data_IF_948694529194
#
_entry.id   IF_948694529194
#
_cell.length_a   1.000
_cell.length_b   1.000
_cell.length_c   1.000
_cell.angle_alpha   90.00
_cell.angle_beta   90.00
_cell.angle_gamma   90.00
#
_symmetry.space_group_name_H-M   'P 1'
#
loop_
_entity.id
_entity.type
_entity.pdbx_description
1 polymer ?
#
# COMPACT_ATOMS: atom_id res chain seq x y z
N UNK A 1 -11.49 16.24 -19.42
CA UNK A 1 -10.60 15.89 -20.46
C UNK A 1 -10.07 17.32 -21.05
N UNK A 2 -8.77 17.55 -21.16
CA UNK A 2 -7.67 19.01 -21.85
C UNK A 2 -6.77 18.82 -20.23
N UNK A 3 -5.69 18.01 -20.42
CA UNK A 3 -4.64 18.45 -19.73
C UNK A 3 -3.42 18.71 -20.14
N UNK A 4 -3.46 16.90 -20.91
CA UNK A 4 -2.06 16.48 -21.42
C UNK A 4 -1.01 17.49 -22.29
N UNK A 5 -1.98 18.21 -23.44
CA UNK A 5 -1.18 19.24 -23.74
C UNK A 5 -0.17 20.62 -23.39
N UNK A 6 -0.91 20.68 -22.01
CA UNK A 6 -0.29 21.51 -21.11
C UNK A 6 0.99 21.30 -20.28
N UNK A 7 0.49 20.11 -20.03
CA UNK A 7 2.07 19.29 -18.88
C UNK A 7 3.41 19.01 -20.16
N UNK A 8 2.74 18.62 -21.00
CA UNK A 8 4.23 18.36 -22.41
C UNK A 8 4.64 19.88 -23.04
N UNK A 9 3.80 21.11 -23.07
CA UNK A 9 4.59 22.05 -23.42
C UNK A 9 5.22 22.58 -22.22
N UNK A 10 4.55 22.70 -21.45
CA UNK A 10 5.56 22.99 -19.75
C UNK A 10 6.80 22.27 -19.43
N UNK A 11 7.12 20.68 -19.62
CA UNK A 11 8.04 19.98 -19.85
C UNK A 11 9.04 20.43 -20.67
N UNK A 12 8.71 21.00 -22.12
CA UNK A 12 9.16 21.17 -23.18
C UNK A 12 10.02 22.38 -22.80
N UNK A 13 9.11 23.73 -22.26
CA UNK A 13 9.86 24.92 -21.96
C UNK A 13 10.98 24.54 -20.44
N UNK A 14 10.88 23.80 -19.87
CA UNK A 14 12.04 23.50 -18.50
C UNK A 14 13.15 23.44 -19.32
N UNK A 15 14.16 23.44 -18.57
CA UNK A 15 15.97 23.68 -19.05
C UNK A 15 16.24 22.05 -18.87
N UNK A 16 15.94 21.48 -18.11
CA UNK A 16 16.21 20.16 -17.68
C UNK A 16 14.97 18.96 -17.83
N UNK A 17 14.03 18.93 -17.57
CA UNK A 17 12.63 18.22 -17.82
C UNK A 17 12.42 18.21 -19.52
N UNK A 18 13.10 18.84 -20.38
CA UNK A 18 12.36 19.06 -21.78
C UNK A 18 13.44 17.55 -22.11
N UNK A 19 14.58 17.28 -21.80
CA UNK A 19 15.45 16.40 -21.93
C UNK A 19 14.77 14.55 -21.36
N UNK A 20 13.72 14.63 -20.38
CA UNK A 20 13.07 13.48 -20.04
C UNK A 20 12.32 12.66 -20.58
N UNK A 21 12.86 11.38 -20.71
CA UNK A 21 12.52 10.32 -21.46
C UNK A 21 10.83 9.72 -21.64
N UNK A 22 10.33 9.90 -22.33
CA UNK A 22 8.87 8.97 -22.35
C UNK A 22 8.92 8.04 -21.34
N UNK A 23 9.75 7.17 -21.13
CA UNK A 23 9.76 6.48 -20.43
C UNK A 23 10.02 6.66 -18.72
N UNK A 24 10.85 7.80 -18.67
CA UNK A 24 11.07 8.43 -17.38
C UNK A 24 9.82 9.39 -16.89
N UNK A 25 9.06 9.55 -17.80
CA UNK A 25 7.80 10.24 -17.42
C UNK A 25 6.71 9.23 -16.85
N UNK A 26 6.44 7.93 -17.65
CA UNK A 26 5.94 6.97 -17.18
C UNK A 26 6.25 6.32 -15.62
N UNK A 27 7.31 6.00 -15.83
CA UNK A 27 8.07 5.76 -14.15
C UNK A 27 7.70 6.21 -13.25
N UNK A 28 7.73 8.05 -13.53
CA UNK A 28 7.94 9.02 -12.42
C UNK A 28 6.67 9.05 -11.94
N UNK A 29 5.52 8.77 -13.11
CA UNK A 29 4.06 8.80 -12.69
C UNK A 29 3.35 7.65 -12.00
N UNK A 30 3.64 6.60 -12.60
CA UNK A 30 3.42 5.08 -11.94
C UNK A 30 4.36 4.91 -10.62
N UNK A 31 5.49 5.20 -10.29
CA UNK A 31 5.61 5.23 -8.97
C UNK A 31 5.24 6.09 -8.37
N UNK A 32 4.89 7.30 -8.63
CA UNK A 32 4.43 8.20 -7.27
C UNK A 32 3.03 8.11 -7.24
N UNK A 33 2.33 6.99 -8.30
CA UNK A 33 0.45 6.93 -8.12
C UNK A 33 0.38 5.77 -6.76
N UNK A 34 1.70 5.21 -6.81
CA UNK A 34 1.72 4.14 -5.69
C UNK A 34 1.74 4.87 -4.59
N UNK A 35 2.53 5.77 -4.68
CA UNK A 35 2.52 6.23 -3.18
C UNK A 35 1.61 7.62 -2.14
N UNK A 36 0.63 7.69 -3.16
CA UNK A 36 -0.19 9.08 -2.79
C UNK A 36 -0.69 8.90 -1.46
N UNK A 37 -0.78 7.68 -0.76
CA UNK A 37 -1.51 7.68 0.38
C UNK A 37 -0.17 8.71 1.45
N UNK A 38 1.27 7.58 1.21
CA UNK A 38 2.31 8.28 1.77
C UNK A 38 3.20 9.25 1.56
N UNK A 39 2.29 10.35 0.33
CA UNK A 39 2.54 11.68 -0.05
C UNK A 39 1.24 12.17 0.64
N UNK A 40 0.71 12.07 1.59
CA UNK A 40 -0.25 12.80 2.06
C UNK A 40 -0.42 12.65 3.63
N UNK A 41 -0.35 11.38 3.85
CA UNK A 41 -0.37 11.28 5.55
C UNK A 41 0.73 12.36 6.10
N UNK A 42 2.84 12.75 5.73
CA UNK A 42 2.99 13.79 6.42
C UNK A 42 2.82 15.40 6.27
N UNK A 43 1.65 15.14 5.32
CA UNK A 43 1.04 16.77 4.77
C UNK A 43 0.18 17.66 6.56
N UNK A 44 0.31 18.98 6.28
CA UNK A 44 -0.45 19.10 7.21
C UNK A 44 -1.62 18.84 7.15
N UNK A 45 -3.05 18.73 7.70
CA UNK A 45 -4.13 18.60 7.44
C UNK A 45 -5.14 19.42 6.49
N UNK A 46 -5.40 20.58 6.70
CA UNK A 46 -5.65 21.01 5.35
C UNK A 46 -5.37 20.90 4.27
N UNK A 47 -3.86 20.66 4.19
CA UNK A 47 -3.38 19.90 2.72
C UNK A 47 -3.56 18.14 2.18
N UNK A 48 -4.32 17.70 3.12
CA UNK A 48 -4.19 16.12 3.42
C UNK A 48 -5.48 15.95 2.29
N UNK A 49 -6.43 16.83 1.66
CA UNK A 49 -7.56 16.21 1.15
C UNK A 49 -7.53 14.57 0.18
N UNK A 50 -7.80 13.36 0.30
CA UNK A 50 -7.52 12.47 -0.90
C UNK A 50 -7.76 12.84 -1.88
N UNK A 51 -8.53 13.82 -2.52
CA UNK A 51 -8.91 14.23 -3.75
C UNK A 51 -8.43 15.49 -4.36
N UNK A 52 -7.09 15.82 -3.92
CA UNK A 52 -6.78 16.85 -4.49
C UNK A 52 -5.06 16.74 -4.13
N UNK A 53 -4.16 16.65 -5.39
CA UNK A 53 -2.87 16.46 -4.65
C UNK A 53 -2.06 17.69 -3.91
N UNK A 54 -1.10 17.19 -2.87
CA UNK A 54 -0.97 18.28 -2.35
C UNK A 54 0.54 19.04 -2.67
N UNK A 55 0.68 20.25 -2.75
CA UNK A 55 1.70 21.19 -3.58
C UNK A 55 3.20 20.99 -3.53
N UNK A 56 3.40 19.91 -2.45
CA UNK A 56 4.79 20.05 -1.78
C UNK A 56 4.76 17.94 -2.09
N UNK A 57 5.92 17.87 -2.60
CA UNK A 57 6.22 16.92 -2.03
C UNK A 57 6.72 16.37 -0.61
N UNK A 58 7.04 15.34 -0.31
CA UNK A 58 7.85 15.26 1.02
C UNK A 58 9.09 14.35 0.80
N UNK A 59 10.42 15.14 1.08
CA UNK A 59 11.62 14.47 1.11
C UNK A 59 11.90 12.78 0.84
N UNK A 60 11.61 12.21 1.96
CA UNK A 60 11.98 10.43 1.30
C UNK A 60 10.96 10.53 0.18
N UNK A 61 10.03 10.80 -0.73
CA UNK A 61 9.52 10.45 -2.10
C UNK A 61 10.09 11.14 -2.96
N UNK A 62 10.84 12.80 -2.79
CA UNK A 62 11.40 13.48 -3.91
C UNK A 62 13.19 12.47 -3.67
N UNK A 63 13.43 11.95 -2.64
CA UNK A 63 14.82 11.55 -2.64
C UNK A 63 14.59 9.93 -3.83
N UNK A 64 13.26 9.38 -3.44
CA UNK A 64 12.94 8.37 -4.04
C UNK A 64 13.33 8.32 -5.54
N UNK A 65 12.10 8.98 -5.76
CA UNK A 65 12.19 9.70 -7.29
C UNK A 65 13.38 10.06 -8.35
N UNK A 66 13.90 10.90 -7.21
CA UNK A 66 15.01 11.82 -8.04
C UNK A 66 16.38 10.31 -8.03
N UNK A 67 16.46 9.43 -6.83
CA UNK A 67 17.41 8.05 -7.33
C UNK A 67 16.99 7.25 -8.39
N UNK A 68 15.71 6.91 -8.25
CA UNK A 68 15.36 6.00 -9.38
C UNK A 68 15.27 6.62 -10.87
N UNK A 69 15.36 8.01 -10.94
CA UNK A 69 15.59 8.59 -12.17
C UNK A 69 16.73 9.35 -12.39
N UNK A 70 17.15 9.21 -11.88
CA UNK A 70 19.08 9.79 -11.73
C UNK A 70 19.05 10.91 -11.82
N UNK A 71 18.26 12.14 -11.07
CA UNK A 71 17.26 13.64 -11.21
C UNK A 71 18.02 14.09 -9.72
N UNK A 72 18.13 15.29 -9.53
CA UNK A 72 18.09 16.12 -8.64
C UNK A 72 16.80 15.97 -7.84
N UNK A 73 16.42 16.41 -6.79
CA UNK A 73 15.39 16.84 -5.63
C UNK A 73 14.47 18.16 -6.40
N UNK A 74 15.48 18.82 -6.63
CA UNK A 74 15.08 19.98 -7.31
C UNK A 74 14.50 19.98 -8.42
N UNK A 75 14.96 18.80 -9.47
CA UNK A 75 14.33 18.49 -10.77
C UNK A 75 13.01 18.05 -10.33
N UNK A 76 12.93 16.90 -9.48
CA UNK A 76 11.31 16.38 -8.82
C UNK A 76 10.37 17.51 -8.50
N UNK A 77 11.10 18.05 -7.92
CA UNK A 77 10.13 19.23 -7.43
C UNK A 77 9.23 19.60 -8.36
N UNK A 78 10.33 20.18 -9.87
CA UNK A 78 9.68 21.00 -10.52
C UNK A 78 8.70 19.88 -11.35
N UNK A 79 8.68 18.80 -11.36
CA UNK A 79 8.29 17.62 -11.84
C UNK A 79 6.99 17.38 -11.70
N UNK A 80 6.74 17.49 -10.30
CA UNK A 80 5.58 17.16 -9.31
C UNK A 80 4.78 18.11 -10.25
N UNK A 81 5.62 19.45 -9.90
CA UNK A 81 4.37 20.74 -9.76
C UNK A 81 3.66 20.81 -11.62
N UNK A 82 4.59 20.27 -12.37
CA UNK A 82 4.04 19.44 -14.07
C UNK A 82 2.67 18.89 -14.00
N UNK A 83 3.23 17.44 -12.80
CA UNK A 83 2.70 16.15 -12.73
C UNK A 83 1.93 15.83 -11.90
N UNK A 84 1.69 16.54 -10.95
CA UNK A 84 1.03 16.42 -10.00
C UNK A 84 -0.94 15.75 -10.36
N UNK A 85 -1.44 16.87 -10.73
CA UNK A 85 -2.55 16.58 -11.28
C UNK A 85 -2.86 14.82 -12.07
N UNK A 86 -1.83 14.76 -13.09
CA UNK A 86 -1.64 13.47 -13.91
C UNK A 86 -1.32 12.47 -12.64
N UNK A 87 -0.71 12.36 -12.18
CA UNK A 87 -0.66 11.16 -11.12
C UNK A 87 -1.94 11.07 -10.05
N UNK A 88 -2.53 12.27 -9.85
CA UNK A 88 -3.50 12.09 -8.84
C UNK A 88 -4.49 11.38 -9.50
N UNK A 89 -5.01 11.71 -10.80
CA UNK A 89 -6.04 10.93 -11.42
C UNK A 89 -5.89 9.98 -12.02
N UNK A 90 -4.45 9.13 -12.11
CA UNK A 90 -4.57 8.11 -13.45
C UNK A 90 -4.35 6.98 -12.17
N UNK A 91 -5.41 5.90 -12.91
CA UNK A 91 -5.56 4.84 -12.36
C UNK A 91 -3.93 4.06 -11.67
N UNK A 92 -4.16 3.52 -10.50
CA UNK A 92 -2.68 3.11 -10.42
C UNK A 92 -2.93 1.84 -11.25
N UNK A 93 -1.67 1.77 -11.97
CA UNK A 93 -0.96 0.39 -13.12
C UNK A 93 -0.10 -0.54 -12.13
N UNK A 94 -0.31 -1.71 -12.35
CA UNK A 94 0.58 -2.83 -11.57
C UNK A 94 2.06 -2.32 -12.10
N UNK A 95 2.35 -2.52 -10.89
CA UNK A 95 4.24 -2.70 -10.99
C UNK A 95 4.68 -3.57 -11.37
N UNK A 96 5.73 -3.30 -12.80
CA UNK A 96 6.64 -4.45 -13.12
C UNK A 96 7.79 -4.75 -12.07
N UNK A 97 8.49 -5.82 -12.60
CA UNK A 97 9.76 -6.48 -11.46
C UNK A 97 10.94 -5.49 -11.70
N UNK A 98 10.99 -4.80 -12.73
CA UNK A 98 12.10 -3.17 -12.54
C UNK A 98 11.51 -2.21 -11.18
N UNK A 99 10.61 -1.85 -11.35
CA UNK A 99 9.76 -1.16 -10.34
C UNK A 99 9.75 -1.50 -8.79
N UNK A 100 9.92 -3.25 -8.42
CA UNK A 100 9.87 -3.62 -7.38
C UNK A 100 11.11 -3.70 -6.92
N UNK A 101 12.35 -3.48 -7.78
CA UNK A 101 13.57 -3.28 -7.50
C UNK A 101 13.98 -1.71 -7.28
N UNK A 102 13.60 -1.38 -7.92
CA UNK A 102 13.66 0.57 -7.30
C UNK A 102 13.26 0.84 -6.09
N UNK A 103 12.21 0.22 -5.95
CA UNK A 103 11.65 0.26 -4.23
C UNK A 103 12.21 -0.45 -3.56
N UNK A 104 12.93 -1.48 -3.55
CA UNK A 104 14.29 -2.33 -2.64
C UNK A 104 15.31 -1.36 -3.05
N UNK A 105 15.88 -0.93 -3.76
CA UNK A 105 17.38 0.05 -4.00
C UNK A 105 17.09 0.82 -3.20
N UNK A 106 16.03 2.43 -3.42
CA UNK A 106 15.86 3.50 -3.00
C UNK A 106 15.12 3.77 -1.79
N UNK A 107 13.48 3.14 -2.15
CA UNK A 107 12.56 3.29 -1.47
C UNK A 107 12.63 2.97 0.05
N UNK A 108 12.91 1.54 0.07
CA UNK A 108 13.47 1.23 1.69
C UNK A 108 14.40 1.44 2.79
N UNK A 109 15.35 2.04 1.64
CA UNK A 109 15.87 3.37 2.84
C UNK A 109 15.31 4.41 3.65
N UNK A 110 14.46 4.75 2.10
CA UNK A 110 13.47 6.40 2.70
C UNK A 110 11.85 5.58 3.21
N UNK A 111 12.38 4.50 4.06
CA UNK A 111 10.52 4.17 4.52
C UNK A 111 9.83 4.36 3.75
N UNK A 112 9.91 3.67 2.14
CA UNK A 112 8.93 3.15 1.74
C UNK A 112 9.02 1.63 0.64
N UNK A 113 7.85 1.44 0.22
CA UNK A 113 7.67 0.24 0.27
C UNK A 113 6.49 0.28 -1.77
N UNK A 114 6.60 -0.52 -2.11
CA UNK A 114 5.92 -0.63 -3.14
C UNK A 114 4.75 -1.23 -2.84
N UNK A 115 4.42 -1.80 -1.52
CA UNK A 115 2.91 -2.14 -1.05
C UNK A 115 3.16 -1.40 0.41
N UNK A 116 1.73 -0.59 0.51
CA UNK A 116 1.47 0.38 1.59
C UNK A 116 0.06 -0.06 1.76
N UNK A 117 -0.12 -0.58 3.33
CA UNK A 117 -1.28 -1.77 4.10
C UNK A 117 -1.57 -0.15 5.02
N UNK A 118 -3.27 0.11 4.28
CA UNK A 118 -3.69 1.07 5.37
C UNK A 118 -5.50 0.78 5.36
N UNK A 119 -5.93 1.50 6.21
CA UNK A 119 -7.81 1.39 6.34
C UNK A 119 -8.31 1.75 5.43
N UNK A 120 -9.19 0.99 4.64
CA UNK A 120 -10.46 1.28 3.85
C UNK A 120 -10.68 3.14 3.26
N UNK A 121 -10.50 3.57 4.09
CA UNK A 121 -10.80 5.12 4.32
C UNK A 121 -9.44 6.17 4.57
N UNK A 122 -9.12 7.08 4.23
CA UNK A 122 -8.73 8.02 5.10
C UNK A 122 -9.44 8.78 6.07
N UNK A 123 -10.44 9.26 5.86
CA UNK A 123 -11.94 9.55 6.45
C UNK A 123 -12.32 8.80 7.73
N UNK A 124 -12.58 9.68 8.59
CA UNK A 124 -13.55 8.91 9.62
C UNK A 124 -14.91 7.75 9.23
N UNK A 125 -15.29 7.14 9.35
CA UNK A 125 -15.79 5.81 8.85
C UNK A 125 -17.07 6.01 9.67
N UNK A 126 -17.24 6.51 10.79
CA UNK A 126 -18.54 6.92 12.12
C UNK A 126 -19.33 7.94 11.64
N UNK A 127 -20.23 7.32 10.75
CA UNK A 127 -21.21 8.23 10.77
C UNK A 127 -21.62 8.88 11.84
N UNK A 128 -21.20 9.38 12.89
CA UNK A 128 -21.99 9.71 13.76
C UNK A 128 -20.74 10.71 14.38
N UNK A 129 -19.96 10.57 14.20
CA UNK A 129 -18.54 11.04 14.20
C UNK A 129 -18.36 12.91 13.62
N UNK A 130 -18.01 14.34 14.19
CA UNK A 130 -18.47 15.08 13.62
C UNK A 130 -16.78 15.42 12.75
N UNK A 131 -16.41 14.52 12.98
CA UNK A 131 -14.79 14.67 12.02
C UNK A 131 -14.59 14.59 11.39
N UNK A 132 -15.01 15.68 10.00
CA UNK A 132 -14.44 16.03 8.79
C UNK A 132 -13.62 15.88 8.20
N UNK A 133 -12.35 15.70 8.55
CA UNK A 133 -11.17 15.90 8.74
C UNK A 133 -10.45 14.91 7.81
N UNK A 134 -9.06 14.57 7.23
CA UNK A 134 -8.22 13.39 7.11
C UNK A 134 -7.57 12.92 8.21
N UNK A 135 -7.66 11.61 8.58
CA UNK A 135 -7.46 11.16 9.41
C UNK A 135 -5.84 11.05 9.47
N UNK A 136 -4.84 10.66 10.84
CA UNK A 136 -3.23 10.70 10.59
C UNK A 136 -3.33 9.48 11.26
N UNK A 137 -1.89 9.35 10.98
CA UNK A 137 -1.00 7.69 11.02
C UNK A 137 -0.87 7.85 13.08
N UNK A 138 -1.51 6.53 13.52
CA UNK A 138 -1.38 6.36 14.85
C UNK A 138 -0.28 5.76 14.83
N UNK A 139 -0.13 3.85 14.42
CA UNK A 139 0.70 3.26 14.11
C UNK A 139 1.29 3.13 12.51
N UNK A 140 2.62 2.86 12.65
CA UNK A 140 3.39 2.78 11.59
C UNK A 140 4.57 1.65 11.89
N UNK A 141 4.01 -0.27 11.18
CA UNK A 141 4.88 -1.08 11.49
C UNK A 141 5.59 -1.81 10.61
N UNK A 142 6.70 -2.42 9.87
CA UNK A 142 6.81 -3.29 9.22
C UNK A 142 5.94 -4.17 8.91
N UNK A 143 5.69 -4.70 7.47
CA UNK A 143 4.94 -5.69 7.64
C UNK A 143 5.56 -6.81 6.74
N UNK A 144 5.26 -8.04 5.80
CA UNK A 144 5.23 -8.66 4.90
C UNK A 144 3.64 -9.19 4.25
N UNK A 145 3.52 -9.04 3.38
CA UNK A 145 2.80 -9.25 1.94
C UNK A 145 3.08 -10.65 1.32
N UNK A 146 2.25 -11.51 1.40
CA UNK A 146 2.13 -12.83 0.64
C UNK A 146 1.23 -12.54 -0.76
N UNK A 147 1.91 -11.96 -1.73
CA UNK A 147 0.87 -11.92 -3.07
C UNK A 147 0.90 -13.25 -4.08
N UNK A 148 -0.17 -13.14 -5.01
CA UNK A 148 -0.11 -14.53 -6.16
C UNK A 148 1.02 -13.92 -7.21
N UNK A 149 0.87 -12.64 -7.65
CA UNK A 149 2.15 -12.06 -8.53
C UNK A 149 3.29 -12.16 -8.57
N UNK A 150 3.45 -11.53 -7.24
CA UNK A 150 5.13 -10.70 -6.74
C UNK A 150 5.48 -11.40 -5.39
N UNK A 151 4.95 -12.69 -5.07
CA UNK A 151 5.24 -13.38 -4.39
C UNK A 151 5.25 -12.36 -3.02
N UNK A 152 6.38 -13.34 -1.99
CA UNK A 152 6.75 -12.19 -0.68
C UNK A 152 7.16 -10.89 -0.76
N UNK A 153 6.32 -9.89 -0.70
CA UNK A 153 6.87 -8.54 -0.44
C UNK A 153 6.87 -7.82 0.80
N UNK A 154 7.53 -6.62 1.11
CA UNK A 154 7.39 -6.10 2.42
C UNK A 154 6.40 -5.02 2.10
N UNK A 155 6.12 -4.68 3.43
CA UNK A 155 5.12 -3.52 3.64
C UNK A 155 5.21 -2.78 4.76
N UNK A 156 4.77 -1.52 4.50
CA UNK A 156 4.15 -0.63 5.81
C UNK A 156 2.76 -0.95 5.74
N UNK A 157 2.60 -1.17 7.29
CA UNK A 157 1.03 -1.46 7.81
C UNK A 157 1.04 -0.36 9.00
N UNK A 158 -0.01 0.77 8.32
CA UNK A 158 -0.03 2.04 8.79
C UNK A 158 -2.01 1.84 9.43
N UNK A 159 -1.85 2.18 10.54
CA UNK A 159 -3.24 2.64 11.69
C UNK A 159 -3.78 3.96 11.88
N UNK A 160 -4.77 4.24 11.53
CA UNK A 160 -5.32 5.58 11.77
C UNK A 160 -6.36 6.12 12.42
N UNK A 161 -5.72 6.89 13.16
CA UNK A 161 -6.66 7.14 14.46
C UNK A 161 -7.30 8.74 14.23
N UNK A 162 -9.10 8.25 14.79
CA UNK A 162 -9.83 9.53 15.01
C UNK A 162 -9.63 10.59 16.08
N UNK A 163 -9.64 11.56 16.72
CA UNK A 163 -9.54 12.44 18.02
C UNK A 163 -10.56 12.58 18.37
N UNK A 164 -11.59 12.62 17.38
CA UNK A 164 -12.98 13.07 18.07
C UNK A 164 -13.99 11.46 18.33
N UNK A 165 -13.78 10.65 17.87
CA UNK A 165 -14.73 9.25 18.66
C UNK A 165 -13.52 8.21 19.29
N UNK A 166 -12.62 8.34 19.40
CA UNK A 166 -11.01 7.52 19.92
C UNK A 166 -11.55 6.62 19.21
N UNK A 167 -11.26 6.14 17.80
CA UNK A 167 -11.51 4.86 17.00
C UNK A 167 -9.83 5.00 16.28
N UNK A 168 -9.62 3.85 16.84
CA UNK A 168 -8.50 3.39 16.17
C UNK A 168 -8.84 2.62 14.42
N UNK A 169 -8.67 3.41 12.91
CA UNK A 169 -8.65 2.06 11.74
C UNK A 169 -7.62 1.59 11.62
N UNK A 170 -7.53 -0.23 11.53
CA UNK A 170 -6.41 -1.16 10.84
C UNK A 170 -7.29 -1.18 9.67
N UNK A 171 -6.49 -1.92 9.17
CA UNK A 171 -6.76 -2.48 7.12
C UNK A 171 -7.97 -3.49 7.17
N UNK A 172 -8.28 -4.26 8.14
CA UNK A 172 -9.07 -5.12 8.35
C UNK A 172 -10.63 -4.68 9.03
N UNK A 173 -10.31 -3.77 10.34
CA UNK A 173 -10.64 -3.29 11.04
C UNK A 173 -10.74 -2.36 11.78
N UNK A 174 -11.87 -1.86 12.45
CA UNK A 174 -11.91 -1.05 13.72
C UNK A 174 -11.69 -0.83 14.80
N UNK A 175 -10.80 -0.48 15.92
CA UNK A 175 -10.78 -0.70 17.29
C UNK A 175 -11.83 0.36 17.78
N UNK A 176 -12.95 0.65 18.51
CA UNK A 176 -13.66 1.76 19.16
C UNK A 176 -13.95 1.07 20.65
N UNK A 177 -13.55 1.74 21.91
CA UNK A 177 -13.48 1.28 22.95
C UNK A 177 -13.22 -0.02 23.32
N UNK A 178 -12.18 -0.51 23.06
CA UNK A 178 -11.25 -1.71 23.40
C UNK A 178 -12.79 -3.16 21.55
N UNK A 179 -13.24 -2.45 21.57
CA UNK A 179 -14.58 -3.74 20.33
C UNK A 179 -13.84 -3.53 19.31
N UNK A 180 -13.27 -5.13 18.70
CA UNK A 180 -12.97 -4.82 17.31
C UNK A 180 -14.01 -5.37 16.20
N UNK A 181 -14.42 -4.34 15.15
CA UNK A 181 -15.76 -4.52 14.46
C UNK A 181 -14.76 -4.59 13.12
N UNK A 182 -15.06 -5.75 12.28
CA UNK A 182 -14.64 -5.89 11.26
C UNK A 182 -15.06 -4.68 9.95
N UNK A 183 -14.85 -4.67 8.76
CA UNK A 183 -15.48 -3.78 7.84
C UNK A 183 -15.80 -4.80 7.05
N UNK A 184 -17.17 -4.40 6.71
CA UNK A 184 -17.86 -5.07 5.52
C UNK A 184 -17.35 -5.27 3.83
N UNK A 185 -17.54 -6.42 3.35
CA UNK A 185 -16.58 -7.13 2.26
C UNK A 185 -15.33 -7.81 2.40
N UNK A 186 -15.02 -8.11 0.85
CA UNK A 186 -13.96 -9.22 0.83
C UNK A 186 -12.64 -8.06 1.28
N UNK A 187 -11.87 -8.16 1.60
CA UNK A 187 -10.37 -7.00 1.95
C UNK A 187 -9.82 -7.95 0.77
N UNK A 188 -8.73 -6.90 -0.02
CA UNK A 188 -7.50 -6.91 -0.84
C UNK A 188 -6.87 -7.75 0.14
N UNK A 189 -6.36 -7.23 0.59
CA UNK A 189 -5.28 -7.65 1.95
C UNK A 189 -5.58 -8.20 3.58
N UNK A 190 -5.51 -9.21 3.82
CA UNK A 190 -6.19 -10.17 5.30
C UNK A 190 -4.38 -10.47 6.15
N UNK A 191 -4.90 -9.40 7.48
CA UNK A 191 -4.48 -9.81 8.21
C UNK A 191 -4.27 -11.29 9.33
N UNK A 192 -3.60 -11.84 9.04
CA UNK A 192 -3.04 -13.40 9.07
C UNK A 192 -1.94 -13.74 10.57
N UNK A 193 -1.40 -12.19 10.61
CA UNK A 193 -0.63 -12.17 11.62
C UNK A 193 -0.66 -10.54 12.61
N UNK A 194 0.81 -10.65 13.28
CA UNK A 194 0.52 -8.94 13.64
C UNK A 194 1.33 -8.23 12.73
N UNK A 195 1.89 -9.25 11.68
CA UNK A 195 3.15 -8.57 10.72
C UNK A 195 2.96 -9.30 9.27
N UNK A 196 2.11 -10.53 9.47
CA UNK A 196 1.78 -10.63 8.15
C UNK A 196 0.32 -10.70 7.49
N UNK A 197 0.15 -10.63 6.01
CA UNK A 197 -0.95 -10.02 5.25
C UNK A 197 -0.48 -10.75 4.25
N UNK A 198 -1.87 -11.43 3.93
CA UNK A 198 -1.90 -12.30 2.80
C UNK A 198 -2.61 -11.73 1.55
N UNK A 199 -2.55 -11.96 0.36
CA UNK A 199 -4.26 -11.15 -1.13
C UNK A 199 -4.91 -12.21 -1.04
N UNK A 200 -6.08 -11.44 -0.53
CA UNK A 200 -7.25 -12.25 -0.97
C UNK A 200 -6.94 -13.19 -2.17
N UNK A 201 -6.63 -13.06 -3.47
CA UNK A 201 -6.33 -14.03 -4.56
C UNK A 201 -5.40 -15.33 -4.01
N UNK A 202 -4.93 -14.85 -3.26
CA UNK A 202 -3.39 -16.26 -2.58
C UNK A 202 -4.74 -16.98 -1.64
N UNK A 203 -5.42 -16.43 -1.08
CA UNK A 203 -6.24 -17.22 0.16
C UNK A 203 -7.22 -17.73 -0.72
N UNK A 204 -7.96 -17.43 -1.88
CA UNK A 204 -8.48 -17.68 -2.21
C UNK A 204 -8.01 -19.15 -3.14
N UNK A 205 -6.90 -19.09 -3.99
CA UNK A 205 -5.98 -20.05 -4.53
C UNK A 205 -5.95 -20.71 -3.57
N UNK A 206 -5.62 -20.70 -2.03
CA UNK A 206 -5.70 -22.01 -1.58
C UNK A 206 -7.14 -22.63 -0.96
N UNK A 207 -7.61 -21.88 -1.13
CA UNK A 207 -9.24 -22.68 -0.96
C UNK A 207 -9.72 -23.46 -2.10
N UNK A 208 -9.22 -23.00 -3.37
CA UNK A 208 -9.33 -23.87 -4.61
C UNK A 208 -8.22 -25.34 -4.44
N UNK A 209 -7.04 -25.30 -4.00
CA UNK A 209 -6.20 -26.70 -3.83
C UNK A 209 -6.57 -27.08 -2.85
N UNK A 210 -7.20 -26.90 -1.65
CA UNK A 210 -8.08 -27.34 -0.99
C UNK A 210 -9.17 -28.37 -1.15
N UNK A 211 -9.49 -27.56 -1.79
CA UNK A 211 -11.56 -28.00 -2.62
C UNK A 211 -11.10 -28.96 -3.58
N UNK A 212 -10.44 -28.61 -4.57
CA UNK A 212 -10.16 -29.38 -5.80
C UNK A 212 -8.69 -30.88 -5.89
N UNK A 213 -7.67 -30.05 -5.05
CA UNK A 213 -6.55 -30.42 -5.07
C UNK A 213 -6.25 -31.55 -3.97
N UNK A 214 -7.03 -31.58 -2.96
CA UNK A 214 -7.09 -32.06 -1.68
C UNK A 214 -5.65 -31.56 -0.39
N UNK A 215 -5.14 -30.70 -0.98
CA UNK A 215 -4.31 -30.12 -0.33
C UNK A 215 -4.60 -29.74 1.56
N UNK A 216 -3.36 -30.39 2.20
CA UNK A 216 -3.29 -29.87 3.25
C UNK A 216 -3.03 -28.04 3.27
N UNK A 217 -3.41 -27.30 5.01
CA UNK A 217 -2.96 -26.15 4.21
C UNK A 217 -1.28 -26.23 4.74
N UNK A 218 -0.31 -27.05 5.31
CA UNK A 218 0.58 -27.20 4.97
C UNK A 218 1.57 -27.56 3.79
N UNK A 219 0.96 -28.05 3.57
CA UNK A 219 1.00 -28.51 2.03
C UNK A 219 0.99 -26.98 0.55
N UNK A 220 -0.08 -26.36 0.79
CA UNK A 220 -0.57 -25.33 0.52
C UNK A 220 0.81 -24.07 0.92
N UNK A 221 1.02 -24.15 2.04
CA UNK A 221 2.43 -23.18 2.27
C UNK A 221 3.19 -23.23 1.81
N UNK A 222 3.58 -24.84 1.61
CA UNK A 222 4.92 -25.14 1.11
C UNK A 222 5.17 -25.25 -0.52
N UNK A 223 3.95 -24.89 -0.83
CA UNK A 223 3.42 -24.80 -2.38
C UNK A 223 4.09 -23.53 -3.20
N UNK A 224 3.37 -22.39 -1.95
CA UNK A 224 3.68 -21.02 -2.19
C UNK A 224 5.32 -20.68 -2.05
N UNK A 225 5.48 -21.02 -0.90
CA UNK A 225 7.44 -21.11 -1.16
C UNK A 225 8.00 -21.38 -2.10
N UNK A 226 7.39 -22.37 -2.93
CA UNK A 226 8.25 -23.35 -3.95
C UNK A 226 7.96 -22.76 -5.00
N UNK A 227 6.69 -22.19 -5.24
CA UNK A 227 6.45 -21.26 -6.91
C UNK A 227 6.29 -19.96 -6.72
N UNK A 228 5.99 -19.27 -5.60
CA UNK A 228 6.05 -17.83 -5.74
C UNK A 228 7.03 -16.91 -5.06
N UNK A 229 7.68 -17.85 -4.29
CA UNK A 229 8.73 -16.65 -3.41
C UNK A 229 9.71 -16.57 -4.63
N UNK A 230 10.21 -15.51 -4.77
CA UNK A 230 11.19 -14.97 -5.25
C UNK A 230 12.36 -14.99 -4.70
N UNK A 231 13.73 -15.80 -4.66
CA UNK A 231 14.31 -16.26 -3.31
C UNK A 231 15.49 -15.01 -3.69
N UNK A 232 15.64 -14.48 -4.46
CA UNK A 232 16.72 -13.40 -4.79
C UNK A 232 16.38 -12.04 -4.65
N UNK A 233 15.00 -11.67 -4.66
CA UNK A 233 14.46 -10.34 -4.03
C UNK A 233 13.85 -9.98 -3.64
N UNK A 234 13.71 -11.11 -2.36
CA UNK A 234 13.15 -10.37 -0.44
C UNK A 234 14.19 -11.71 0.34
N UNK A 235 15.08 -11.02 0.94
CA UNK A 235 15.61 -11.35 2.20
C UNK A 235 15.03 -11.13 3.21
N UNK A 236 14.87 -12.09 4.22
CA UNK A 236 14.22 -11.79 5.65
C UNK A 236 15.32 -11.20 6.34
N UNK A 237 16.51 -11.15 6.26
CA UNK A 237 17.51 -10.38 7.04
C UNK A 237 17.69 -8.45 6.49
N UNK A 238 16.99 -8.46 5.64
CA UNK A 238 17.36 -7.02 4.86
C UNK A 238 16.12 -6.15 5.63
N UNK A 239 15.20 -7.01 5.26
CA UNK A 239 13.88 -6.34 6.22
C UNK A 239 13.60 -6.43 7.65
N UNK A 240 14.07 -7.62 7.87
CA UNK A 240 13.67 -8.30 9.35
C UNK A 240 12.43 -8.54 10.14
N UNK A 241 11.90 -9.36 8.71
CA UNK A 241 10.57 -10.27 8.82
C UNK A 241 10.79 -11.23 8.23
N UNK A 242 10.28 -12.45 8.70
CA UNK A 242 10.67 -13.56 8.09
C UNK A 242 9.46 -13.96 6.67
N UNK A 243 10.02 -14.20 5.57
CA UNK A 243 9.22 -14.38 4.62
C UNK A 243 8.24 -15.57 4.87
N UNK A 244 8.55 -16.67 6.06
CA UNK A 244 8.11 -17.83 5.78
C UNK A 244 6.19 -18.01 6.14
N UNK A 245 5.87 -18.33 5.07
CA UNK A 245 4.45 -18.51 5.19
C UNK A 245 4.25 -19.61 6.48
N UNK A 246 3.27 -19.62 7.45
CA UNK A 246 3.07 -20.93 8.76
C UNK A 246 1.80 -21.35 7.50
N UNK A 247 0.85 -22.84 8.31
CA UNK A 247 0.36 -22.86 8.52
C UNK A 247 -1.32 -22.28 9.41
N UNK A 248 -0.84 -21.96 10.24
CA UNK A 248 -1.80 -20.97 11.04
C UNK A 248 -2.27 -19.73 9.93
N UNK A 249 -1.57 -19.23 8.82
CA UNK A 249 -1.59 -17.79 8.34
C UNK A 249 -2.48 -18.47 7.10
N UNK A 250 -2.71 -19.92 6.69
CA UNK A 250 -3.63 -20.38 6.08
C UNK A 250 -4.94 -20.20 6.43
N UNK A 251 -4.70 -20.63 7.75
CA UNK A 251 -6.56 -21.10 8.09
C UNK A 251 -7.20 -20.42 8.87
N UNK A 252 -6.26 -19.10 9.14
CA UNK A 252 -6.41 -17.70 9.60
C UNK A 252 -7.31 -17.12 8.58
N UNK A 253 -6.25 -16.64 7.02
CA UNK A 253 -6.91 -16.15 5.90
C UNK A 253 -8.90 -16.85 6.08
N UNK A 254 -8.92 -18.22 5.99
CA UNK A 254 -10.22 -18.33 6.07
C UNK A 254 -11.38 -18.04 6.78
N UNK A 255 -10.85 -17.85 8.12
CA UNK A 255 -11.79 -17.67 9.32
C UNK A 255 -12.16 -16.33 9.26
N UNK A 256 -10.70 -15.29 8.71
CA UNK A 256 -11.27 -14.12 8.79
C UNK A 256 -12.43 -13.99 7.00
N UNK A 257 -11.68 -14.85 5.90
CA UNK A 257 -12.51 -14.50 5.09
C UNK A 257 -14.18 -14.83 5.04
N UNK A 258 -14.50 -16.02 6.48
CA UNK A 258 -15.81 -16.33 6.55
C UNK A 258 -16.30 -15.57 7.67
N UNK A 259 -15.62 -14.57 8.41
CA UNK A 259 -16.77 -13.44 9.06
C UNK A 259 -17.46 -12.76 7.80
N UNK A 260 -19.06 -13.03 8.11
CA UNK A 260 -20.02 -12.61 7.30
C UNK A 260 -20.35 -11.25 7.00
N UNK A 261 -19.69 -11.08 5.53
CA UNK A 261 -19.99 -9.63 5.31
C UNK A 261 -21.20 -9.14 5.26
N UNK A 262 -22.43 -9.28 5.97
CA UNK A 262 -23.41 -7.88 6.50
C UNK A 262 -23.46 -8.01 7.34
N UNK A 263 -22.92 -8.56 8.68
CA UNK A 263 -23.34 -7.70 9.98
C UNK A 263 -22.19 -7.64 10.36
N UNK A 264 -21.52 -6.46 11.69
CA UNK A 264 -20.75 -6.21 12.18
C UNK A 264 -20.35 -7.32 13.27
N UNK A 265 -19.33 -8.30 12.93
CA UNK A 265 -19.28 -8.70 13.82
C UNK A 265 -18.05 -7.81 15.29
N UNK A 266 -18.97 -8.18 16.20
CA UNK A 266 -18.05 -7.81 17.41
C UNK A 266 -17.31 -8.94 17.82
N UNK A 267 -16.20 -8.68 17.97
CA UNK A 267 -15.60 -10.07 18.78
C UNK A 267 -14.84 -9.17 20.10
N UNK A 268 -15.72 -9.16 21.49
CA UNK A 268 -14.94 -9.05 22.38
C UNK A 268 -13.45 -9.80 22.57
N UNK A 269 -12.58 -9.28 22.79
CA UNK A 269 -11.40 -9.85 23.23
C UNK A 269 -11.25 -9.79 24.55
N UNK A 270 -11.22 -11.47 25.37
CA UNK A 270 -10.76 -11.61 26.86
C UNK A 270 -8.88 -11.15 26.90
#
# INVERSE_FOLDING_TARGET
MLPAANALDKLKEHPVLRHLSLDGVVTFTRLASHLKRDILQPQPIPQSNPSIPPAVLPLPIMNFLGASLGMSTDDIDDCWDILQDYVWEIPVVPLSSTDFHLFKQFGWPCGLTAISIYPPDDCCMNINCPNNQPLKKEYHKKAVVYTIDSGVQPAWNTSLYCPKCHTSYHNNYSVSKGLRTYYPGLPKLIQVGEHQFVETRVANHWRALMLYGWFSASNASRLFKSTMTDGDYFQPYEWGLSDTLTTNHVWDSFVILSLPSKRKIIITCI
#
